data_IF_383158686186
#
_entry.id   IF_383158686186
#
_cell.length_a   1.000
_cell.length_b   1.000
_cell.length_c   1.000
_cell.angle_alpha   90.00
_cell.angle_beta   90.00
_cell.angle_gamma   90.00
#
_symmetry.space_group_name_H-M   'P 1'
#
loop_
_entity.id
_entity.type
_entity.pdbx_description
1 polymer ?
#
# COMPACT_ATOMS: atom_id res chain seq x y z
N UNK A 1 -7.32 19.20 -1.72
CA UNK A 1 -6.30 18.34 -2.37
C UNK A 1 -6.56 18.87 -3.94
N UNK A 2 -5.17 19.00 -4.90
CA UNK A 2 -5.33 18.64 -6.17
C UNK A 2 -5.60 18.28 -6.78
N UNK A 3 -6.52 18.52 -7.97
CA UNK A 3 -7.29 17.62 -8.87
C UNK A 3 -6.39 15.99 -9.31
N UNK A 4 -5.06 16.28 -9.75
CA UNK A 4 -3.85 15.09 -10.04
C UNK A 4 -3.79 14.14 -9.42
N UNK A 5 -3.79 14.85 -7.65
CA UNK A 5 -3.81 13.72 -6.60
C UNK A 5 -5.31 13.08 -6.07
N UNK A 6 -6.30 13.60 -6.58
CA UNK A 6 -7.48 12.91 -6.42
C UNK A 6 -7.78 12.09 -7.70
N UNK A 7 -7.33 12.15 -8.88
CA UNK A 7 -7.25 11.54 -9.88
C UNK A 7 -6.34 10.25 -9.70
N UNK A 8 -5.23 10.31 -9.31
CA UNK A 8 -4.19 9.37 -8.61
C UNK A 8 -5.20 7.89 -7.73
N UNK A 9 -5.95 8.86 -6.45
CA UNK A 9 -6.29 8.15 -5.65
C UNK A 9 -7.31 7.46 -6.16
N UNK A 10 -8.17 8.01 -7.30
CA UNK A 10 -9.15 6.93 -7.66
C UNK A 10 -9.37 6.32 -8.81
N UNK A 11 -7.54 6.57 -9.57
CA UNK A 11 -7.31 5.18 -10.38
C UNK A 11 -6.28 4.08 -9.47
N UNK A 12 -5.57 4.60 -8.51
CA UNK A 12 -4.82 2.95 -7.82
C UNK A 12 -6.36 2.13 -7.00
N UNK A 13 -5.18 1.19 -7.34
CA UNK A 13 -6.29 0.54 -6.42
C UNK A 13 -5.91 -0.01 -4.90
N UNK A 14 -5.93 0.43 -4.11
CA UNK A 14 -5.48 0.22 -2.58
C UNK A 14 -5.44 -1.23 -2.40
N UNK A 15 -4.96 -1.48 -1.47
CA UNK A 15 -5.15 -2.74 -0.36
C UNK A 15 -4.49 -2.67 1.06
N UNK A 16 -4.81 -3.24 1.88
CA UNK A 16 -4.20 -3.59 3.31
C UNK A 16 -3.88 -5.12 3.36
N UNK A 17 -3.10 -5.59 4.21
CA UNK A 17 -2.34 -6.76 4.60
C UNK A 17 -3.13 -7.41 6.17
N UNK A 18 -4.25 -7.72 6.29
CA UNK A 18 -3.91 -8.17 7.43
C UNK A 18 -3.76 -9.98 8.44
N UNK A 19 -2.43 -9.86 8.32
CA UNK A 19 -1.86 -10.99 8.40
C UNK A 19 -2.65 -12.68 8.51
N UNK A 20 -3.47 -12.48 9.95
CA UNK A 20 -4.61 -13.43 10.18
C UNK A 20 -5.56 -13.37 9.54
N UNK A 21 -6.06 -12.17 9.02
CA UNK A 21 -7.47 -12.15 8.44
C UNK A 21 -7.92 -12.35 6.93
N UNK A 22 -6.68 -11.55 6.01
CA UNK A 22 -6.87 -11.74 4.59
C UNK A 22 -6.33 -10.06 4.35
N UNK A 23 -6.80 -10.19 2.82
CA UNK A 23 -6.69 -8.64 2.19
C UNK A 23 -7.98 -8.30 2.35
N UNK A 24 -7.86 -6.57 2.38
CA UNK A 24 -8.52 -5.73 2.24
C UNK A 24 -8.42 -4.53 1.10
N UNK A 25 -9.55 -4.78 0.29
CA UNK A 25 -9.14 -4.30 -1.13
C UNK A 25 -9.60 -3.04 -1.14
N UNK A 26 -9.68 -1.58 -1.22
CA UNK A 26 -10.28 -0.53 -1.78
C UNK A 26 -11.15 -0.55 -3.08
N UNK A 27 -12.34 0.22 -2.86
CA UNK A 27 -12.98 0.34 -4.40
C UNK A 27 -12.48 1.03 -4.98
N UNK A 28 -12.03 0.63 -6.31
CA UNK A 28 -11.54 1.57 -7.30
C UNK A 28 -12.70 2.49 -8.01
N UNK A 29 -12.05 3.94 -8.19
CA UNK A 29 -12.70 5.15 -8.19
C UNK A 29 -12.92 5.76 -7.15
N UNK A 30 -12.71 5.39 -6.30
CA UNK A 30 -12.95 6.05 -4.57
C UNK A 30 -11.69 6.80 -4.47
N UNK A 31 -11.46 7.76 -3.98
CA UNK A 31 -10.22 8.53 -3.41
C UNK A 31 -9.77 8.36 -2.31
N UNK A 32 -10.31 7.29 -1.35
CA UNK A 32 -10.24 7.00 0.13
C UNK A 32 -8.24 6.57 0.23
N UNK A 33 -8.11 6.99 1.32
CA UNK A 33 -7.01 6.73 2.25
C UNK A 33 -6.41 5.52 2.56
N UNK A 34 -5.83 4.94 2.86
CA UNK A 34 -6.01 3.72 3.57
C UNK A 34 -6.80 3.78 4.84
N UNK A 35 -6.20 4.68 5.76
CA UNK A 35 -7.07 5.33 7.36
C UNK A 35 -8.97 5.16 6.66
N UNK A 36 -8.94 5.80 5.72
CA UNK A 36 -10.49 5.72 5.73
C UNK A 36 -10.93 4.77 5.35
N UNK A 37 -10.41 3.64 4.38
CA UNK A 37 -10.71 2.59 4.11
C UNK A 37 -10.97 1.30 5.34
N UNK A 38 -9.85 1.45 6.25
CA UNK A 38 -9.92 0.62 7.19
C UNK A 38 -11.21 1.51 8.57
N UNK A 39 -11.17 2.49 8.58
CA UNK A 39 -12.39 3.06 9.22
C UNK A 39 -13.71 2.98 8.78
N UNK A 40 -14.14 2.63 7.62
CA UNK A 40 -14.88 2.13 7.39
C UNK A 40 -15.13 0.77 7.41
N UNK A 41 -14.47 0.10 7.52
CA UNK A 41 -14.37 -1.35 8.09
C UNK A 41 -14.95 -1.66 9.57
N UNK A 42 -14.48 -0.34 9.86
CA UNK A 42 -14.97 0.00 11.50
C UNK A 42 -14.37 0.11 12.26
N UNK A 43 -13.26 -0.02 11.94
CA UNK A 43 -12.44 0.28 12.89
C UNK A 43 -12.48 1.48 13.55
N UNK A 44 -12.15 1.48 14.99
CA UNK A 44 -11.57 2.81 15.52
C UNK A 44 -10.58 2.96 15.22
N UNK A 45 -10.35 4.17 15.82
CA UNK A 45 -8.82 5.72 15.19
C UNK A 45 -7.33 4.71 16.00
N UNK A 46 -7.73 4.40 17.08
CA UNK A 46 -6.46 2.92 17.43
C UNK A 46 -6.13 1.84 17.25
N UNK A 47 -6.87 1.36 16.46
CA UNK A 47 -6.84 -0.01 15.87
C UNK A 47 -6.41 0.46 14.04
N UNK A 48 -6.80 1.77 13.40
CA UNK A 48 -6.79 1.65 12.05
C UNK A 48 -5.00 2.20 12.59
N UNK A 49 -4.67 3.27 13.63
CA UNK A 49 -2.84 3.54 13.88
C UNK A 49 -2.17 2.45 14.43
N UNK A 50 -2.93 1.38 14.94
CA UNK A 50 -2.03 0.18 14.84
C UNK A 50 -1.82 -1.20 13.62
N UNK A 51 -2.78 -1.02 12.58
CA UNK A 51 -2.45 -1.66 11.59
C UNK A 51 -2.13 -0.86 10.92
N UNK A 52 -1.82 0.28 10.45
CA UNK A 52 -1.47 1.11 9.31
C UNK A 52 0.34 1.17 9.88
N UNK A 53 0.58 1.20 11.41
CA UNK A 53 2.48 1.08 11.54
C UNK A 53 2.78 -0.42 11.63
N UNK A 54 1.87 -1.55 11.78
CA UNK A 54 2.56 -2.80 11.89
C UNK A 54 2.10 -3.27 10.77
N UNK A 55 1.19 -3.46 9.94
CA UNK A 55 1.07 -3.93 8.80
C UNK A 55 1.32 -3.15 7.27
N UNK A 56 1.37 -4.55 6.50
CA UNK A 56 1.92 -4.14 4.99
C UNK A 56 0.61 -3.49 4.61
N UNK A 57 0.81 -2.19 3.31
CA UNK A 57 -0.50 -1.84 2.98
C UNK A 57 0.61 -1.44 1.54
N UNK A 58 -0.37 -0.87 0.52
CA UNK A 58 0.00 -0.29 -1.15
C UNK A 58 -0.85 -0.38 -1.71
N UNK A 59 -0.56 -0.09 -3.17
CA UNK A 59 -1.40 0.02 -4.53
C UNK A 59 -0.84 -0.35 -5.39
N UNK A 60 -1.96 -0.87 -6.36
CA UNK A 60 -1.53 -1.04 -7.62
C UNK A 60 -2.06 0.10 -8.69
N UNK A 61 -0.90 0.67 -9.55
CA UNK A 61 -1.29 1.67 -10.38
C UNK A 61 -0.15 1.55 -11.55
N UNK A 62 -0.21 1.62 -12.87
CA UNK A 62 0.10 1.91 -13.88
C UNK A 62 1.27 0.51 -14.28
N UNK A 63 0.30 -0.87 -13.88
CA UNK A 63 1.97 -2.10 -14.03
C UNK A 63 2.79 -1.28 -12.84
N UNK A 64 2.11 -0.55 -11.60
CA UNK A 64 3.08 -0.45 -10.55
C UNK A 64 2.70 -1.10 -9.39
N UNK A 65 3.44 -1.97 -8.60
CA UNK A 65 2.70 -2.11 -7.26
C UNK A 65 4.01 -1.62 -6.48
N UNK A 66 3.45 -1.06 -5.71
CA UNK A 66 3.79 -0.58 -4.23
C UNK A 66 3.37 -0.96 -3.11
N UNK A 67 4.55 -1.28 -2.08
CA UNK A 67 3.79 -1.82 -0.53
C UNK A 67 5.13 -1.09 0.02
N UNK A 68 4.28 -0.47 1.69
CA UNK A 68 4.79 -0.25 2.31
C UNK A 68 4.51 -0.30 3.97
N UNK A 69 4.90 0.29 4.50
CA UNK A 69 3.70 0.39 5.99
C UNK A 69 4.51 1.61 7.04
N UNK A 70 3.74 1.73 8.29
CA UNK A 70 4.25 3.08 8.87
C UNK A 70 2.85 3.74 9.11
N UNK A 71 2.42 4.46 10.44
CA UNK A 71 2.00 5.92 10.05
C UNK A 71 2.49 6.36 11.40
N UNK A 72 2.38 7.43 10.85
CA UNK A 72 3.31 8.97 11.88
C UNK A 72 4.85 9.12 11.31
N UNK A 73 5.66 9.27 10.42
CA UNK A 73 6.52 9.88 10.40
C UNK A 73 6.66 10.91 10.19
N UNK A 74 7.58 12.25 10.29
CA UNK A 74 8.19 13.64 9.85
C UNK A 74 7.80 13.30 8.48
N UNK A 75 7.84 14.72 7.22
CA UNK A 75 7.86 14.74 5.96
C UNK A 75 9.30 14.21 5.94
N UNK A 76 9.48 13.81 4.51
CA UNK A 76 10.89 13.30 4.01
C UNK A 76 11.84 12.05 4.74
N UNK A 77 10.91 11.56 5.74
CA UNK A 77 10.62 9.87 5.89
C UNK A 77 10.16 8.82 5.13
N UNK A 78 11.22 7.90 4.91
CA UNK A 78 10.93 6.65 4.14
C UNK A 78 10.15 5.60 4.71
N UNK A 79 9.00 5.54 4.21
CA UNK A 79 7.96 4.19 4.60
C UNK A 79 7.79 3.01 4.13
N UNK A 80 8.77 2.32 4.68
CA UNK A 80 9.44 1.14 3.98
C UNK A 80 8.79 -0.02 4.41
N UNK A 81 8.46 -1.31 3.71
CA UNK A 81 8.21 -2.26 4.05
C UNK A 81 9.43 -2.81 5.34
N UNK A 82 8.82 -3.31 6.28
CA UNK A 82 10.22 -3.46 7.40
C UNK A 82 10.37 -5.00 6.98
N UNK A 83 11.65 -5.86 7.25
CA UNK A 83 11.96 -6.99 6.84
C UNK A 83 11.13 -7.98 7.36
N UNK A 84 10.79 -7.64 8.70
CA UNK A 84 9.67 -8.92 9.24
C UNK A 84 8.55 -9.21 9.14
N UNK A 85 7.86 -8.22 8.19
CA UNK A 85 7.01 -8.47 7.26
C UNK A 85 6.81 -8.84 6.15
N UNK A 86 7.95 -9.13 5.11
CA UNK A 86 8.01 -9.88 4.26
C UNK A 86 7.35 -10.71 4.14
N UNK A 87 7.26 -11.82 4.98
CA UNK A 87 6.40 -12.76 5.05
C UNK A 87 5.20 -12.94 5.12
N UNK A 88 4.68 -11.80 5.21
CA UNK A 88 3.57 -11.64 5.09
C UNK A 88 2.63 -11.43 3.70
N UNK A 89 3.78 -10.37 2.86
CA UNK A 89 3.60 -10.41 1.86
C UNK A 89 3.74 -11.24 0.64
N UNK A 90 4.53 -11.62 1.07
CA UNK A 90 4.77 -13.62 0.42
C UNK A 90 3.45 -14.25 0.46
N UNK A 91 2.83 -14.49 1.68
CA UNK A 91 2.38 -15.13 2.13
C UNK A 91 0.49 -15.36 1.17
N UNK A 92 0.55 -13.44 0.81
CA UNK A 92 -0.77 -13.04 0.21
C UNK A 92 -0.20 -12.85 -1.12
N UNK A 93 0.82 -13.37 -1.65
CA UNK A 93 1.74 -12.64 -3.08
C UNK A 93 0.83 -12.83 -4.08
N UNK A 94 0.49 -14.57 -4.29
CA UNK A 94 -0.13 -15.09 -5.26
C UNK A 94 -1.75 -14.46 -5.50
N UNK A 95 -2.20 -13.94 -4.61
CA UNK A 95 -3.59 -13.59 -4.63
C UNK A 95 -3.42 -11.68 -4.90
N UNK A 96 -2.61 -10.99 -4.53
CA UNK A 96 -2.10 -9.68 -5.16
C UNK A 96 -1.80 -10.25 -6.82
N UNK A 97 -0.78 -10.87 -7.34
CA UNK A 97 -0.67 -11.87 -8.46
C UNK A 97 -1.96 -11.84 -9.41
N UNK A 98 -2.71 -12.72 -8.84
CA UNK A 98 -4.16 -12.90 -9.23
C UNK A 98 -5.09 -11.54 -9.42
N UNK A 99 -5.15 -10.99 -8.51
CA UNK A 99 -5.78 -9.58 -8.68
C UNK A 99 -5.49 -8.77 -9.32
N UNK A 100 -4.30 -8.13 -9.37
CA UNK A 100 -3.70 -7.13 -10.21
C UNK A 100 -3.34 -7.60 -11.65
N UNK A 101 -3.30 -8.84 -11.53
CA UNK A 101 -2.13 -9.07 -12.85
C UNK A 101 -1.12 -8.99 -12.96
N UNK A 102 -0.27 -9.34 -12.33
CA UNK A 102 0.95 -8.81 -11.85
C UNK A 102 1.83 -9.34 -12.71
N UNK A 103 2.83 -9.22 -13.55
CA UNK A 103 3.38 -10.32 -14.34
C UNK A 103 4.73 -9.82 -14.15
N UNK A 104 6.08 -10.43 -15.20
CA UNK A 104 7.47 -10.52 -14.19
C UNK A 104 7.94 -8.63 -14.95
N UNK A 105 6.80 -8.19 -15.93
CA UNK A 105 6.99 -6.72 -16.32
C UNK A 105 6.41 -5.60 -15.35
N UNK A 106 5.78 -6.33 -13.81
CA UNK A 106 5.15 -5.44 -12.74
C UNK A 106 6.61 -4.61 -12.36
N UNK A 107 6.62 -3.56 -12.13
CA UNK A 107 7.53 -3.10 -11.19
C UNK A 107 6.74 -2.96 -9.82
N UNK A 108 7.65 -3.63 -9.04
CA UNK A 108 7.68 -3.99 -7.55
C UNK A 108 8.28 -2.77 -6.60
N UNK A 109 7.61 -1.89 -5.62
CA UNK A 109 8.94 -1.09 -4.59
C UNK A 109 8.36 -1.59 -3.52
N UNK A 110 9.25 -1.31 -2.47
CA UNK A 110 8.76 -1.72 -1.09
C UNK A 110 8.82 -0.41 -0.07
N UNK A 111 8.79 0.74 -0.86
CA UNK A 111 8.82 1.83 0.40
C UNK A 111 8.02 3.48 -0.87
N UNK A 112 8.04 4.38 0.49
CA UNK A 112 7.81 5.48 -0.43
C UNK A 112 8.61 6.40 0.64
N UNK A 113 8.96 7.48 -0.17
CA UNK A 113 9.53 8.82 0.34
C UNK A 113 8.11 9.59 0.64
N UNK A 114 7.73 10.10 1.55
CA UNK A 114 6.57 10.26 2.27
C UNK A 114 6.92 12.19 1.90
N UNK A 115 6.26 12.68 1.21
CA UNK A 115 5.97 14.48 0.68
C UNK A 115 5.36 15.04 1.52
N UNK A 116 5.17 15.82 0.93
CA UNK A 116 3.69 16.80 1.80
C UNK A 116 2.37 15.72 1.50
N UNK A 117 1.61 16.65 2.27
CA UNK A 117 0.08 15.89 2.33
C UNK A 117 -0.16 16.81 0.66
N UNK A 118 -1.14 15.32 -0.35
CA UNK A 118 -1.01 16.08 -1.22
C UNK A 118 -0.19 16.21 -2.19
N UNK A 119 0.91 15.55 -1.90
CA UNK A 119 1.61 15.20 -3.10
C UNK A 119 1.92 13.63 -3.41
N UNK A 120 2.36 13.39 -4.52
CA UNK A 120 2.29 12.26 -5.30
C UNK A 120 4.06 11.87 -4.61
N UNK A 121 3.69 10.82 -3.71
CA UNK A 121 5.41 10.15 -3.08
C UNK A 121 6.00 9.65 -4.05
N UNK A 122 7.53 9.69 -4.24
CA UNK A 122 8.23 9.21 -4.78
C UNK A 122 8.32 7.66 -3.98
N UNK A 123 8.40 6.41 -5.14
CA UNK A 123 8.50 4.94 -4.79
C UNK A 123 10.24 4.92 -4.56
N UNK A 124 10.68 4.10 -3.77
CA UNK A 124 11.76 3.35 -3.70
C UNK A 124 12.16 2.01 -3.26
N UNK A 125 12.73 1.62 -3.54
CA UNK A 125 13.32 -0.24 -3.16
C UNK A 125 12.79 -0.58 -4.22
N UNK A 126 13.10 -0.49 -5.52
CA UNK A 126 12.44 -1.42 -6.22
C UNK A 126 13.32 -2.68 -6.40
N UNK A 127 12.30 -4.03 -6.75
CA UNK A 127 12.83 -5.31 -6.66
C UNK A 127 11.45 -5.77 -7.64
N UNK A 128 12.26 -7.23 -7.85
CA UNK A 128 11.66 -7.95 -8.94
C UNK A 128 10.69 -8.83 -8.30
N UNK A 129 9.80 -9.88 -9.13
CA UNK A 129 8.67 -10.35 -8.71
C UNK A 129 9.15 -12.14 -7.28
N UNK A 130 10.90 -12.00 -7.89
CA UNK A 130 11.00 -13.14 -7.67
C UNK A 130 11.35 -13.28 -6.00
N UNK A 131 11.56 -11.80 -5.58
CA UNK A 131 11.74 -11.56 -4.39
C UNK A 131 10.52 -12.13 -3.56
N UNK A 132 9.32 -12.09 -3.94
CA UNK A 132 8.01 -12.82 -3.19
C UNK A 132 7.44 -14.47 -3.58
N UNK A 133 8.25 -14.54 -4.95
CA UNK A 133 7.84 -16.00 -5.22
C UNK A 133 8.54 -17.34 -4.24
#
# INVERSE_FOLDING_TARGET
>A
MNQTVINYHKQRRPFIIIPETGLILGETGQPFSHREILSRCGLDDEQVKYVLENYPRGYFLDNKLVIYQREDVEEGSCWELKPENYFYVRKYFPDLKRIFGITRKTRIFLGVLRGKEGDLWPTINETGIEFFE
#
